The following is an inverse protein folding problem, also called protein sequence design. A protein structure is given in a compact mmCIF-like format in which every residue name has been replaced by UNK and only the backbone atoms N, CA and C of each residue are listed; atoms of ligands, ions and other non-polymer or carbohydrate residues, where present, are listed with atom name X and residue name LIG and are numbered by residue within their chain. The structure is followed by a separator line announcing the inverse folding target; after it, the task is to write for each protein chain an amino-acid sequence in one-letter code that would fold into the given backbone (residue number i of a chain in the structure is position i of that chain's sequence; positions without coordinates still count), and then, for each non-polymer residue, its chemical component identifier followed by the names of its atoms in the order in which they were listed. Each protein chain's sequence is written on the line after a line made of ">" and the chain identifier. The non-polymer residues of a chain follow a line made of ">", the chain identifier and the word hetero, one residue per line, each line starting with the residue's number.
data_IF_720465060045
#
_entry.id   IF_720465060045
#
_cell.length_a   1.000
_cell.length_b   1.000
_cell.length_c   1.000
_cell.angle_alpha   90.00
_cell.angle_beta   90.00
_cell.angle_gamma   90.00
#
_symmetry.space_group_name_H-M   'P 1'
#
loop_
_entity.id
_entity.type
_entity.pdbx_description
1 polymer ?
#
# COMPACT_ATOMS: atom_id res chain seq x y z
N UNK A 1 -6.07 29.75 12.16
CA UNK A 1 -5.60 28.40 12.94
C UNK A 1 -5.70 27.79 12.01
N UNK A 2 -4.48 26.21 11.84
CA UNK A 2 -5.31 25.28 11.50
C UNK A 2 -5.53 23.81 12.32
N UNK A 3 -7.36 24.30 12.27
CA UNK A 3 -8.21 22.87 12.58
C UNK A 3 -7.29 21.68 12.59
N UNK A 4 -7.48 20.96 14.02
CA UNK A 4 -6.93 19.85 14.01
C UNK A 4 -8.24 18.85 13.99
N UNK A 5 -8.45 17.95 13.03
CA UNK A 5 -9.51 16.82 12.89
C UNK A 5 -9.26 15.60 12.77
N UNK A 6 -10.36 14.54 12.92
CA UNK A 6 -9.82 13.56 12.16
C UNK A 6 -9.79 13.29 11.20
N UNK A 7 -8.70 12.40 10.41
CA UNK A 7 -8.59 12.17 8.74
C UNK A 7 -8.56 10.98 8.79
N UNK A 8 -9.69 10.17 7.60
CA UNK A 8 -9.50 8.51 6.90
C UNK A 8 -8.69 8.88 5.87
N UNK A 9 -7.29 8.10 5.77
CA UNK A 9 -6.37 8.74 4.26
C UNK A 9 -6.98 6.83 4.20
N UNK A 10 -7.12 6.45 2.59
CA UNK A 10 -7.53 5.25 2.08
C UNK A 10 -6.44 5.13 0.92
N UNK A 11 -5.68 4.65 0.48
CA UNK A 11 -4.95 4.36 -1.12
C UNK A 11 -5.88 3.12 -1.75
N UNK A 12 -5.96 3.52 -2.81
CA UNK A 12 -6.74 2.46 -3.75
C UNK A 12 -5.76 2.13 -4.32
N UNK A 13 -6.44 0.89 -5.21
CA UNK A 13 -5.93 0.22 -6.54
C UNK A 13 -6.55 1.00 -7.31
N UNK A 14 -5.97 0.54 -8.80
CA UNK A 14 -6.27 0.88 -10.14
C UNK A 14 -7.93 1.24 -10.44
N UNK A 15 -8.22 -0.68 -9.91
CA UNK A 15 -9.37 -0.90 -10.00
C UNK A 15 -10.52 -0.13 -9.07
N UNK A 16 -10.37 1.00 -8.01
CA UNK A 16 -10.82 1.26 -6.89
C UNK A 16 -11.14 0.75 -5.76
N UNK A 17 -10.28 -0.78 -5.56
CA UNK A 17 -10.45 -1.13 -4.26
C UNK A 17 -9.81 -0.47 -3.56
N UNK A 18 -9.66 -0.87 -2.26
CA UNK A 18 -8.60 -0.28 -0.69
C UNK A 18 -7.95 -1.28 -0.69
N UNK A 19 -6.44 -1.01 -0.71
CA UNK A 19 -5.99 -1.92 -0.53
C UNK A 19 -4.78 -1.42 1.09
N UNK A 20 -4.89 0.18 1.74
CA UNK A 20 -4.43 0.27 2.70
C UNK A 20 -5.73 1.51 2.94
N UNK A 21 -5.84 1.69 4.76
CA UNK A 21 -6.73 2.52 5.29
C UNK A 21 -5.94 2.81 7.10
N UNK A 22 -5.98 3.84 6.70
CA UNK A 22 -5.44 4.21 8.19
C UNK A 22 -6.19 5.98 8.74
N UNK A 23 -6.74 5.67 10.04
CA UNK A 23 -7.02 7.19 9.95
C UNK A 23 -6.33 7.91 11.26
N UNK A 24 -5.93 9.37 11.25
CA UNK A 24 -4.91 10.00 11.88
C UNK A 24 -6.15 11.40 12.26
N UNK A 25 -5.42 11.76 13.66
CA UNK A 25 -5.63 12.90 14.09
C UNK A 25 -5.00 14.12 14.01
N UNK A 26 -5.32 15.16 13.53
CA UNK A 26 -4.63 16.54 13.55
C UNK A 26 -4.46 17.14 12.08
N UNK A 27 -3.76 17.90 11.55
CA UNK A 27 -3.65 18.93 10.67
C UNK A 27 -3.87 18.23 8.94
N UNK A 28 -4.16 18.70 8.27
CA UNK A 28 -4.26 18.21 6.97
C UNK A 28 -2.84 17.80 6.21
N UNK A 29 -1.76 18.85 6.72
CA UNK A 29 -0.47 18.53 6.58
C UNK A 29 0.11 17.02 7.14
N UNK A 30 -0.44 16.43 8.19
CA UNK A 30 -0.27 15.12 8.41
C UNK A 30 -0.73 14.06 7.88
N UNK A 31 -2.32 14.50 7.43
CA UNK A 31 -2.85 13.03 6.62
C UNK A 31 -2.48 13.34 5.46
N UNK A 32 -1.84 14.05 4.53
CA UNK A 32 -1.38 14.02 3.19
C UNK A 32 0.28 13.30 3.99
N UNK A 33 1.37 13.64 4.41
CA UNK A 33 2.19 12.86 4.70
C UNK A 33 1.60 11.67 5.09
N UNK A 34 1.22 10.99 5.54
CA UNK A 34 0.44 9.76 5.86
C UNK A 34 0.04 8.98 4.62
N UNK A 35 -0.47 9.69 3.67
CA UNK A 35 -0.81 9.36 2.29
C UNK A 35 0.61 8.68 1.70
N UNK A 36 1.53 9.41 1.74
CA UNK A 36 2.37 9.60 1.12
C UNK A 36 3.38 8.30 1.57
N UNK A 37 3.15 7.75 2.67
CA UNK A 37 3.82 6.95 3.51
C UNK A 37 3.05 5.28 2.72
N UNK A 38 1.63 5.45 3.04
CA UNK A 38 0.70 4.40 2.81
C UNK A 38 1.07 4.26 1.04
N UNK A 39 0.99 5.26 -0.07
CA UNK A 39 1.62 5.11 -1.26
C UNK A 39 3.30 4.82 -1.59
N UNK A 40 3.82 5.31 -0.40
CA UNK A 40 5.50 4.48 -1.02
C UNK A 40 5.58 3.01 -0.26
N UNK A 41 4.74 2.64 0.65
CA UNK A 41 4.62 1.22 1.08
C UNK A 41 3.59 0.67 0.35
N UNK A 42 2.64 0.68 -0.66
CA UNK A 42 2.07 0.01 -1.63
C UNK A 42 3.16 -0.35 -2.74
N UNK A 43 4.26 0.83 -3.32
CA UNK A 43 4.80 0.55 -4.27
C UNK A 43 5.86 -0.50 -4.19
N UNK A 44 6.82 -0.13 -3.02
CA UNK A 44 7.60 -1.43 -2.03
C UNK A 44 6.67 -2.83 -2.09
N UNK A 45 5.64 -2.80 -1.61
CA UNK A 45 5.05 -4.07 -1.33
C UNK A 45 4.43 -4.95 -2.99
N UNK A 46 3.86 -3.55 -3.93
CA UNK A 46 3.99 -3.96 -5.08
C UNK A 46 5.31 -4.49 -6.13
N UNK A 47 6.23 -4.14 -5.65
CA UNK A 47 7.46 -4.18 -6.37
C UNK A 47 8.00 -6.00 -5.86
N UNK A 48 7.97 -6.33 -4.18
CA UNK A 48 8.15 -6.80 -3.56
C UNK A 48 7.31 -8.03 -4.22
N UNK A 49 6.03 -8.25 -4.15
CA UNK A 49 4.94 -9.42 -4.39
C UNK A 49 4.98 -9.11 -6.39
N UNK A 50 5.51 -8.42 -6.86
CA UNK A 50 5.67 -8.33 -8.51
C UNK A 50 7.04 -9.20 -8.98
N UNK A 51 8.02 -9.47 -7.48
CA UNK A 51 9.06 -10.06 -7.95
C UNK A 51 8.76 -11.61 -7.25
N UNK A 52 7.88 -11.58 -6.43
CA UNK A 52 7.51 -13.18 -6.29
C UNK A 52 6.79 -14.03 -7.47
N UNK A 53 6.08 -13.28 -8.19
CA UNK A 53 5.27 -14.13 -9.29
C UNK A 53 6.10 -13.96 -10.41
N UNK A 54 7.48 -13.40 -10.41
CA UNK A 54 8.07 -13.77 -11.67
C UNK A 54 9.57 -14.78 -10.94
N UNK A 55 9.55 -15.41 -9.99
CA UNK A 55 10.71 -16.42 -9.51
C UNK A 55 9.59 -17.57 -9.77
N UNK A 56 9.24 -17.94 -10.54
CA UNK A 56 8.74 -19.65 -10.78
C UNK A 56 10.49 -20.33 -10.17
N UNK A 57 10.32 -21.09 -9.28
CA UNK A 57 11.81 -22.33 -9.16
C UNK A 57 11.70 -23.42 -10.17
N UNK A 58 12.52 -24.06 -10.97
CA UNK A 58 12.07 -24.98 -11.68
C UNK A 58 11.10 -26.65 -11.39
N UNK A 59 10.18 -26.81 -12.02
CA UNK A 59 9.76 -27.83 -12.76
C UNK A 59 10.45 -28.98 -11.41
N UNK A 60 9.22 -29.83 -11.22
CA UNK A 60 8.77 -30.61 -10.48
C UNK A 60 9.25 -31.96 -11.17
N UNK A 61 9.83 -32.28 -11.46
CA UNK A 61 9.17 -33.68 -12.58
C UNK A 61 9.37 -34.82 -11.37
N UNK A 62 8.03 -34.99 -11.67
CA UNK A 62 7.80 -36.36 -11.37
C UNK A 62 8.59 -37.56 -11.20
N UNK A 63 9.18 -38.14 -10.53
CA UNK A 63 10.01 -39.48 -10.34
C UNK A 63 8.77 -40.51 -10.57
N UNK A 64 8.67 -41.25 -11.75
CA UNK A 64 8.14 -42.48 -12.27
C UNK A 64 9.24 -43.70 -11.52
#
# INVERSE_FOLDING_TARGET
>A
MKQSREWTVQVLDAEGNVKYQSSIFGTEKRARKLCQKLEAKRRKDRDTHGLETKIRPKQAKNWF
#
